data_IF_371967070144
#
_entry.id   IF_371967070144
#
_cell.length_a   1.000
_cell.length_b   1.000
_cell.length_c   1.000
_cell.angle_alpha   90.00
_cell.angle_beta   90.00
_cell.angle_gamma   90.00
#
_symmetry.space_group_name_H-M   'P 1'
#
loop_
_entity.id
_entity.type
_entity.pdbx_description
1 polymer ?
#
# COMPACT_ATOMS: atom_id res chain seq x y z
N UNK A 1 25.91 -16.73 5.63
CA UNK A 1 25.41 -17.50 5.04
C UNK A 1 24.12 -16.03 4.44
N UNK A 2 23.87 -15.74 3.24
CA UNK A 2 22.95 -14.68 2.89
C UNK A 2 21.44 -15.89 2.81
N UNK A 3 20.74 -15.21 3.35
CA UNK A 3 18.76 -15.65 3.63
C UNK A 3 18.51 -14.28 2.43
N UNK A 4 17.35 -15.03 1.81
CA UNK A 4 16.75 -14.12 1.24
C UNK A 4 14.89 -14.06 1.93
N UNK A 5 14.28 -13.20 2.20
CA UNK A 5 12.92 -14.03 2.33
C UNK A 5 11.84 -14.07 1.86
N UNK A 6 11.56 -14.60 1.75
CA UNK A 6 9.73 -15.09 0.79
C UNK A 6 9.22 -13.78 0.44
N UNK A 7 8.67 -13.39 -0.62
CA UNK A 7 7.77 -11.98 -0.63
C UNK A 7 6.85 -11.73 0.33
N UNK A 8 6.51 -10.54 0.71
CA UNK A 8 5.45 -10.00 1.24
C UNK A 8 5.02 -8.74 0.60
N UNK A 9 3.75 -8.50 1.34
CA UNK A 9 3.41 -6.89 1.10
C UNK A 9 3.94 -6.33 2.13
N UNK A 10 4.54 -4.70 1.48
CA UNK A 10 5.43 -3.92 2.37
C UNK A 10 4.78 -2.58 2.52
N UNK A 11 4.53 -2.04 1.75
CA UNK A 11 4.10 -0.68 1.32
C UNK A 11 2.71 -0.74 0.94
N UNK A 12 1.52 0.54 1.70
CA UNK A 12 0.56 0.51 1.65
C UNK A 12 -0.17 1.75 1.70
N UNK A 13 -0.97 2.34 0.97
CA UNK A 13 -1.93 3.69 1.63
C UNK A 13 -2.98 3.59 2.10
N UNK A 14 -2.62 4.10 3.59
CA UNK A 14 -3.98 3.70 4.57
C UNK A 14 -4.53 5.65 5.25
N UNK A 15 -5.46 5.46 5.26
CA UNK A 15 -6.42 6.90 5.60
C UNK A 15 -6.75 6.14 6.98
N UNK A 16 -7.33 7.56 7.81
CA UNK A 16 -7.77 7.54 9.46
C UNK A 16 -9.65 6.75 8.96
N UNK A 17 -9.36 5.66 10.17
CA UNK A 17 -10.48 5.13 10.48
C UNK A 17 -11.85 5.70 10.58
N UNK A 18 -12.20 6.73 10.70
CA UNK A 18 -13.38 7.58 10.80
C UNK A 18 -13.37 8.50 9.73
N UNK A 19 -12.28 8.21 8.90
CA UNK A 19 -12.77 9.08 7.44
C UNK A 19 -14.04 8.82 6.72
N UNK A 20 -15.21 9.67 6.61
CA UNK A 20 -16.23 9.11 5.83
C UNK A 20 -16.13 8.12 4.74
N UNK A 21 -16.65 6.86 4.76
CA UNK A 21 -16.50 6.09 3.63
C UNK A 21 -16.70 6.59 2.05
N UNK A 22 -17.73 7.23 1.87
CA UNK A 22 -17.75 7.86 0.50
C UNK A 22 -16.29 8.88 -0.03
N UNK A 23 -15.99 9.16 1.20
CA UNK A 23 -14.37 9.49 0.74
C UNK A 23 -13.18 8.80 0.47
N UNK A 24 -13.47 7.30 1.53
CA UNK A 24 -12.65 6.41 1.32
C UNK A 24 -12.58 6.16 -0.20
N UNK A 25 -13.72 5.67 -0.76
CA UNK A 25 -14.10 5.15 -1.85
C UNK A 25 -13.64 6.49 -3.14
N UNK A 26 -13.82 7.30 -3.06
CA UNK A 26 -13.21 8.44 -4.15
C UNK A 26 -11.97 8.44 -3.93
N UNK A 27 -11.03 8.14 -2.90
CA UNK A 27 -9.26 8.62 -3.00
C UNK A 27 -9.06 6.83 -3.71
N UNK A 28 -10.07 5.78 -3.09
CA UNK A 28 -9.56 4.42 -3.69
C UNK A 28 -9.78 4.31 -5.01
N UNK A 29 -10.61 5.10 -5.62
CA UNK A 29 -11.06 5.35 -7.12
C UNK A 29 -9.62 6.25 -7.58
N UNK A 30 -9.45 7.02 -7.33
CA UNK A 30 -8.49 7.64 -7.50
C UNK A 30 -6.81 7.36 -8.20
N UNK A 31 -6.85 6.68 -7.02
CA UNK A 31 -5.44 5.42 -7.24
C UNK A 31 -5.34 4.53 -7.99
N UNK A 32 -6.27 3.77 -8.16
CA UNK A 32 -7.00 3.38 -9.26
C UNK A 32 -7.02 3.41 -10.64
N UNK A 33 -7.39 4.86 -10.96
CA UNK A 33 -7.19 5.35 -12.29
C UNK A 33 -6.25 6.03 -12.60
N UNK A 34 -5.23 6.14 -11.77
CA UNK A 34 -3.77 6.84 -12.35
C UNK A 34 -3.55 6.25 -13.53
N UNK A 35 -2.60 6.47 -14.13
CA UNK A 35 -2.41 6.47 -15.96
C UNK A 35 -1.77 7.16 -16.15
N UNK A 36 -0.15 6.55 -16.12
CA UNK A 36 1.15 6.89 -16.92
C UNK A 36 0.87 7.24 -18.29
N UNK A 37 0.11 7.35 -19.15
CA UNK A 37 0.02 8.17 -20.33
C UNK A 37 -0.24 9.24 -19.83
N UNK A 38 -0.47 9.63 -19.22
CA UNK A 38 -1.25 11.12 -18.78
C UNK A 38 0.14 11.69 -18.03
N UNK A 39 0.82 12.72 -18.82
CA UNK A 39 1.77 13.18 -17.77
C UNK A 39 1.33 13.57 -16.30
N UNK A 40 0.61 14.19 -16.09
CA UNK A 40 0.11 14.14 -14.74
C UNK A 40 -0.16 13.41 -13.96
N UNK A 41 -0.50 12.55 -14.55
CA UNK A 41 -0.59 10.97 -13.48
C UNK A 41 1.18 10.41 -13.29
N UNK A 42 1.60 10.68 -14.25
CA UNK A 42 3.02 9.67 -14.35
C UNK A 42 3.89 10.76 -13.76
N UNK A 43 4.08 12.01 -13.49
CA UNK A 43 4.63 12.80 -12.25
C UNK A 43 4.36 12.30 -10.63
N UNK A 44 3.31 12.10 -10.68
CA UNK A 44 2.70 11.18 -9.18
C UNK A 44 3.20 10.16 -9.40
N UNK A 45 3.07 8.92 -9.98
CA UNK A 45 3.54 7.61 -10.54
C UNK A 45 5.14 7.51 -10.48
N UNK A 46 5.73 8.62 -10.83
CA UNK A 46 7.25 8.49 -11.02
C UNK A 46 7.50 9.18 -9.55
N UNK A 47 6.88 9.86 -8.63
CA UNK A 47 7.28 10.37 -7.28
C UNK A 47 6.99 9.00 -6.68
N UNK A 48 6.44 7.88 -6.94
CA UNK A 48 6.03 6.82 -6.24
C UNK A 48 6.46 5.54 -6.29
N UNK A 49 7.53 5.43 -7.16
CA UNK A 49 8.34 4.79 -8.29
C UNK A 49 7.24 3.70 -8.23
N UNK A 50 5.95 4.01 -8.84
CA UNK A 50 5.21 3.14 -9.22
C UNK A 50 4.84 2.67 -10.33
N UNK A 51 4.47 1.75 -11.47
CA UNK A 51 3.70 1.72 -12.49
C UNK A 51 2.03 1.26 -12.19
N UNK A 52 1.54 1.10 -11.40
CA UNK A 52 0.35 0.47 -11.26
C UNK A 52 -0.31 0.98 -9.71
N UNK A 53 -0.88 1.53 -9.31
CA UNK A 53 -1.48 1.16 -8.17
C UNK A 53 -2.27 -0.41 -8.23
N UNK A 54 -2.85 -1.27 -6.85
CA UNK A 54 -3.86 -2.03 -7.11
C UNK A 54 -4.51 -1.94 -5.26
N UNK A 55 -5.58 -2.48 -5.66
CA UNK A 55 -6.35 -2.84 -4.18
C UNK A 55 -5.29 -3.68 -3.25
N UNK A 56 -5.60 -3.80 -2.03
CA UNK A 56 -4.74 -4.16 -1.00
C UNK A 56 -5.96 -4.48 -0.03
N UNK A 57 -5.13 -5.57 0.80
CA UNK A 57 -6.67 -5.93 2.19
C UNK A 57 -5.63 -6.17 3.54
N UNK A 58 -6.07 -5.43 4.94
CA UNK A 58 -5.32 -5.83 6.13
C UNK A 58 -4.69 -7.06 5.43
N UNK A 59 -5.45 -8.29 5.78
CA UNK A 59 -4.64 -9.82 5.54
C UNK A 59 -3.61 -10.01 5.43
N UNK A 60 -3.43 -8.70 3.80
CA UNK A 60 -1.39 -8.72 3.42
C UNK A 60 -0.83 -8.38 4.01
N UNK A 61 -0.59 -7.85 5.19
CA UNK A 61 0.13 -7.45 6.20
C UNK A 61 0.18 -8.62 7.65
N UNK A 62 -0.39 -9.41 7.75
CA UNK A 62 -0.64 -10.51 8.78
C UNK A 62 0.85 -10.57 9.23
N UNK A 63 1.44 -11.24 8.25
CA UNK A 63 2.80 -11.99 8.05
C UNK A 63 3.50 -10.69 8.99
N UNK A 64 3.78 -9.78 8.40
CA UNK A 64 4.68 -8.61 9.14
C UNK A 64 4.25 -8.37 10.46
N UNK A 65 3.02 -8.61 10.91
CA UNK A 65 2.61 -8.42 11.94
C UNK A 65 2.92 -9.25 13.20
N UNK A 66 2.96 -10.57 13.08
CA UNK A 66 3.29 -11.32 13.03
C UNK A 66 4.64 -11.30 13.52
N UNK A 67 5.66 -11.19 12.53
CA UNK A 67 7.18 -11.11 12.38
C UNK A 67 7.31 -9.75 13.64
N UNK A 68 6.62 -8.79 13.92
CA UNK A 68 7.05 -7.75 14.47
C UNK A 68 6.53 -7.98 16.01
N UNK A 69 5.60 -9.14 16.01
CA UNK A 69 5.28 -9.35 17.73
C UNK A 69 6.18 -10.51 18.12
N UNK A 70 6.79 -11.26 17.07
CA UNK A 70 7.57 -12.05 17.99
C UNK A 70 8.87 -11.70 17.59
N UNK A 71 9.31 -10.59 17.37
CA UNK A 71 10.64 -9.82 17.77
C UNK A 71 10.46 -8.83 18.43
N UNK A 72 8.97 -8.77 19.04
CA UNK A 72 8.81 -7.59 20.52
C UNK A 72 8.73 -6.58 20.31
N UNK A 73 8.80 -5.82 18.32
CA UNK A 73 8.72 -4.64 18.10
C UNK A 73 7.01 -4.12 18.06
N UNK A 74 6.13 -4.96 18.55
CA UNK A 74 4.84 -4.79 18.61
C UNK A 74 4.05 -5.34 19.87
N UNK A 75 3.40 -5.33 20.92
CA UNK A 75 3.09 -5.97 21.61
C UNK A 75 1.38 -6.08 21.86
#
# INVERSE_FOLDING_TARGET
MFATTPTYFDYNWTVRGDLDPAIVKKLTAAFLALDPSKPEHKAIMDLQRASKFIATDSKNYDGIEAAAKSAGLLK
#
